data_IF_413710199716
#
_entry.id   IF_413710199716
#
_cell.length_a   1.000
_cell.length_b   1.000
_cell.length_c   1.000
_cell.angle_alpha   90.00
_cell.angle_beta   90.00
_cell.angle_gamma   90.00
#
_symmetry.space_group_name_H-M   'P 1'
#
loop_
_entity.id
_entity.type
_entity.pdbx_description
1 polymer ?
#
# COMPACT_ATOMS: atom_id res chain seq x y z
N UNK A 1 -1.28 24.34 -15.21
CA UNK A 1 -1.41 22.92 -15.54
C UNK A 1 -0.95 22.33 -14.11
N UNK A 2 -1.29 22.04 -13.17
CA UNK A 2 -0.79 21.53 -11.90
C UNK A 2 0.64 20.28 -11.75
N UNK A 3 1.36 20.71 -11.97
CA UNK A 3 2.28 19.44 -11.76
C UNK A 3 1.72 18.12 -11.17
N UNK A 4 1.64 17.04 -11.07
CA UNK A 4 1.21 15.95 -9.89
C UNK A 4 2.96 15.83 -9.38
N UNK A 5 2.83 15.61 -8.50
CA UNK A 5 4.21 15.51 -7.91
C UNK A 5 4.38 14.12 -7.84
N UNK A 6 5.52 14.01 -8.64
CA UNK A 6 6.01 12.72 -8.95
C UNK A 6 6.76 11.67 -7.64
N UNK A 7 5.82 10.79 -7.53
CA UNK A 7 5.97 9.93 -6.42
C UNK A 7 7.52 8.60 -6.59
N UNK A 8 8.18 9.04 -5.55
CA UNK A 8 9.69 8.16 -5.58
C UNK A 8 9.14 7.06 -4.91
N UNK A 9 9.77 6.16 -5.72
CA UNK A 9 9.61 4.79 -4.95
C UNK A 9 10.88 4.50 -4.16
N UNK A 10 11.40 3.65 -2.77
CA UNK A 10 12.19 3.21 -2.20
C UNK A 10 12.73 2.30 -3.06
N UNK A 11 14.14 2.80 -3.75
CA UNK A 11 14.31 0.99 -4.77
C UNK A 11 15.25 0.73 -3.79
N UNK A 12 15.72 -0.73 -3.65
CA UNK A 12 16.67 -1.74 -2.74
C UNK A 12 16.95 -2.64 -3.71
N UNK A 13 18.10 -3.08 -3.84
CA UNK A 13 18.87 -4.46 -4.16
C UNK A 13 17.69 -5.82 -3.28
N UNK A 14 17.66 -5.66 -2.07
CA UNK A 14 17.35 -6.21 -1.19
C UNK A 14 15.97 -5.80 -1.01
N UNK A 15 15.05 -6.69 -0.40
CA UNK A 15 13.34 -6.95 0.02
C UNK A 15 13.96 -6.24 1.43
N UNK A 16 13.21 -4.87 1.44
CA UNK A 16 13.80 -3.81 3.10
C UNK A 16 11.73 -3.90 3.19
N UNK A 17 11.45 -3.64 4.50
CA UNK A 17 10.09 -3.44 4.93
C UNK A 17 10.73 -2.29 5.52
N UNK A 18 11.33 -1.26 6.08
CA UNK A 18 12.07 -0.37 6.58
C UNK A 18 11.27 0.93 5.98
N UNK A 19 10.59 1.67 6.31
CA UNK A 19 10.59 3.07 5.29
C UNK A 19 11.14 4.26 6.19
N UNK A 20 12.08 4.81 5.24
CA UNK A 20 11.86 6.45 5.75
C UNK A 20 10.99 7.26 6.12
N UNK A 21 11.31 8.55 6.88
CA UNK A 21 10.67 9.09 7.31
C UNK A 21 9.49 9.84 6.86
N UNK A 22 8.23 10.16 6.34
CA UNK A 22 7.52 10.84 6.09
C UNK A 22 6.99 12.03 6.61
N UNK A 23 6.30 12.87 5.07
CA UNK A 23 5.40 13.98 5.79
C UNK A 23 4.40 13.82 6.54
N UNK A 24 4.44 13.71 7.46
CA UNK A 24 3.25 13.26 8.56
C UNK A 24 2.25 14.23 8.62
N UNK A 25 2.36 15.59 8.83
CA UNK A 25 1.97 16.73 8.23
C UNK A 25 1.05 16.98 6.92
N UNK A 26 1.67 16.86 6.17
CA UNK A 26 1.58 16.90 4.70
C UNK A 26 0.09 15.64 4.40
N UNK A 27 0.62 14.70 5.00
CA UNK A 27 -0.24 13.74 4.52
C UNK A 27 -1.90 13.66 5.64
N UNK A 28 -1.61 14.03 6.71
CA UNK A 28 -2.91 14.35 7.92
C UNK A 28 -3.52 15.34 6.99
N UNK A 29 -2.82 16.25 6.69
CA UNK A 29 -3.85 17.50 5.97
C UNK A 29 -4.51 17.52 4.54
N UNK A 30 -3.66 16.45 3.73
CA UNK A 30 -4.62 15.87 2.60
C UNK A 30 -5.73 14.80 2.89
N UNK A 31 -5.50 13.85 3.78
CA UNK A 31 -6.29 12.92 4.24
C UNK A 31 -7.81 13.88 4.68
N UNK A 32 -7.13 14.85 6.02
CA UNK A 32 -8.95 15.43 6.21
C UNK A 32 -9.45 16.08 5.06
N UNK A 33 -9.04 16.84 4.21
CA UNK A 33 -9.62 17.18 2.57
C UNK A 33 -10.50 16.41 1.71
N UNK A 34 -9.85 15.01 1.37
CA UNK A 34 -10.34 13.75 1.15
C UNK A 34 -11.49 13.50 1.84
N UNK A 35 -11.58 13.60 3.03
CA UNK A 35 -12.65 12.89 4.00
C UNK A 35 -13.56 12.99 3.70
N UNK A 36 -13.33 14.93 3.63
CA UNK A 36 -15.02 15.96 3.44
C UNK A 36 -14.88 15.82 1.66
N UNK A 37 -14.27 15.55 1.01
CA UNK A 37 -14.99 15.53 -0.49
C UNK A 37 -15.46 14.45 -1.03
N UNK A 38 -15.09 13.77 -0.50
CA UNK A 38 -15.79 12.11 -1.17
C UNK A 38 -16.61 11.73 0.37
N UNK A 39 -16.88 12.24 1.46
CA UNK A 39 -17.58 11.61 2.26
C UNK A 39 -17.31 10.44 3.26
N UNK A 40 -15.73 10.18 3.19
CA UNK A 40 -15.25 9.22 4.03
C UNK A 40 -15.09 9.15 4.89
N UNK A 41 -15.51 7.95 6.04
CA UNK A 41 -15.51 7.66 7.30
C UNK A 41 -13.97 8.16 7.94
N UNK A 42 -13.88 8.87 9.03
CA UNK A 42 -12.75 9.21 10.04
C UNK A 42 -12.01 7.80 10.34
N UNK A 43 -12.98 6.61 10.79
CA UNK A 43 -12.30 5.40 11.28
C UNK A 43 -11.75 4.51 9.74
N UNK A 44 -12.76 4.74 8.90
CA UNK A 44 -12.03 3.71 7.38
C UNK A 44 -10.49 4.88 6.89
N UNK A 45 -10.50 5.97 7.02
CA UNK A 45 -9.42 6.50 6.74
C UNK A 45 -8.28 6.55 7.79
N UNK A 46 -8.16 6.44 9.10
CA UNK A 46 -7.03 6.75 10.29
C UNK A 46 -6.19 5.65 9.68
N UNK A 47 -6.66 4.32 9.19
CA UNK A 47 -6.03 3.12 9.33
C UNK A 47 -4.73 3.19 7.74
N UNK A 48 -5.13 4.59 7.22
CA UNK A 48 -4.56 4.22 5.54
C UNK A 48 -3.79 5.46 5.87
N UNK A 49 -4.33 6.61 6.79
CA UNK A 49 -3.08 7.56 6.96
C UNK A 49 -1.71 7.24 7.78
N UNK A 50 -1.89 6.53 8.36
CA UNK A 50 -0.99 5.26 9.13
C UNK A 50 -0.04 4.84 8.80
N UNK A 51 -0.97 3.63 8.34
CA UNK A 51 -0.44 2.73 6.87
C UNK A 51 0.70 3.49 6.13
N UNK A 52 0.07 4.63 5.59
CA UNK A 52 0.95 5.88 4.59
C UNK A 52 1.86 6.68 5.54
N UNK A 53 2.16 6.08 6.61
CA UNK A 53 3.69 6.82 7.28
C UNK A 53 2.72 8.52 8.32
N UNK A 54 1.70 8.45 8.30
CA UNK A 54 1.11 9.58 9.44
C UNK A 54 1.89 8.78 11.04
N UNK A 55 2.03 9.94 11.85
CA UNK A 55 2.18 9.28 13.35
C UNK A 55 1.00 8.97 14.21
N UNK A 56 0.90 7.67 14.39
CA UNK A 56 -0.61 7.08 14.71
C UNK A 56 -1.46 8.52 16.11
N UNK A 57 -0.92 8.59 16.67
CA UNK A 57 -0.87 9.76 17.73
C UNK A 57 -1.72 11.34 17.53
N UNK A 58 -0.94 11.38 16.33
CA UNK A 58 -1.12 12.59 15.27
C UNK A 58 -2.34 12.73 14.50
N UNK A 59 -2.36 11.40 13.72
CA UNK A 59 -3.73 10.89 13.36
C UNK A 59 -5.03 10.81 14.28
N UNK A 60 -4.80 10.23 15.35
CA UNK A 60 -5.83 10.20 16.14
C UNK A 60 -6.51 11.52 16.60
N UNK A 61 -5.60 12.55 17.03
CA UNK A 61 -6.14 13.37 16.99
C UNK A 61 -6.30 14.75 15.94
N UNK A 62 -6.39 14.48 14.87
CA UNK A 62 -6.52 14.93 13.68
C UNK A 62 -7.82 14.44 13.21
N UNK A 63 -7.86 13.66 13.45
CA UNK A 63 -9.23 12.92 13.05
C UNK A 63 -10.56 12.82 13.89
N UNK A 64 -9.86 13.23 15.25
CA UNK A 64 -10.55 13.67 16.53
C UNK A 64 -11.58 12.04 16.76
N UNK A 65 -10.76 10.87 16.66
CA UNK A 65 -11.37 9.57 16.92
C UNK A 65 -10.39 8.94 18.47
N UNK A 66 -11.08 7.93 18.55
CA UNK A 66 -10.67 7.12 19.49
C UNK A 66 -10.88 5.39 19.18
N UNK A 67 -9.43 5.47 17.79
CA UNK A 67 -9.55 3.57 17.75
C UNK A 67 -9.38 2.78 18.93
N UNK A 68 -10.58 2.26 18.34
CA UNK A 68 -10.20 0.30 19.45
C UNK A 68 -10.46 -0.29 18.73
N UNK A 69 -9.48 -1.32 18.74
CA UNK A 69 -9.27 -2.93 18.03
C UNK A 69 -8.07 -2.95 16.84
N UNK A 70 -7.85 -3.23 16.13
CA UNK A 70 -6.80 -3.78 15.38
C UNK A 70 -7.64 -3.90 13.61
N UNK A 71 -7.03 -2.87 12.71
CA UNK A 71 -7.45 -2.93 11.21
C UNK A 71 -6.32 -3.72 10.92
N UNK A 72 -6.68 -4.84 10.39
CA UNK A 72 -5.80 -5.68 9.53
C UNK A 72 -6.04 -5.15 7.83
N UNK A 73 -5.08 -4.56 7.64
CA UNK A 73 -5.06 -4.50 5.94
C UNK A 73 -5.86 -2.83 5.56
N UNK A 74 -5.77 -2.51 6.65
CA UNK A 74 -6.31 -0.41 6.21
C UNK A 74 -6.34 -0.11 4.76
N UNK A 75 -4.96 -0.10 3.90
CA UNK A 75 -5.26 0.23 2.76
C UNK A 75 -6.15 -0.28 1.87
N UNK A 76 -6.21 -1.98 1.92
CA UNK A 76 -7.22 -2.65 0.84
C UNK A 76 -9.10 -2.75 1.15
N UNK A 77 -8.44 -2.61 2.70
CA UNK A 77 -10.19 -2.99 3.82
C UNK A 77 -11.01 -1.51 2.49
N UNK A 78 -10.07 0.08 2.61
CA UNK A 78 -10.06 0.89 1.91
C UNK A 78 -10.83 0.89 0.89
N UNK A 79 -9.68 0.29 -0.05
CA UNK A 79 -10.17 0.12 -1.54
C UNK A 79 -10.87 -0.71 -1.65
N UNK A 80 -11.80 -2.17 -1.51
CA UNK A 80 -12.59 -3.07 -1.33
C UNK A 80 -13.94 -2.08 -1.03
N UNK A 81 -14.16 -1.35 0.28
CA UNK A 81 -15.06 -1.01 0.52
C UNK A 81 -15.56 0.36 0.02
N UNK A 82 -14.44 1.46 -0.63
CA UNK A 82 -14.82 2.36 -1.44
C UNK A 82 -14.65 2.35 -2.81
N UNK A 83 -14.30 0.75 -3.43
CA UNK A 83 -14.48 1.29 -4.79
C UNK A 83 -15.73 0.22 -5.16
N UNK A 84 -16.50 0.29 -4.53
CA UNK A 84 -17.86 -0.12 -4.65
C UNK A 84 -18.65 1.51 -5.38
N UNK A 85 -18.59 2.06 -3.85
CA UNK A 85 -19.31 3.27 -4.01
C UNK A 85 -18.73 4.69 -4.88
N UNK A 86 -17.51 4.73 -5.22
CA UNK A 86 -16.45 5.66 -5.83
C UNK A 86 -16.12 5.19 -7.48
N UNK A 87 -16.14 4.21 -7.96
CA UNK A 87 -15.73 3.09 -8.67
C UNK A 87 -14.20 2.94 -8.55
N UNK A 88 -13.14 2.15 -9.18
CA UNK A 88 -11.65 1.75 -9.30
C UNK A 88 -11.12 2.64 -9.39
N UNK A 89 -11.13 3.64 -10.15
CA UNK A 89 -10.17 5.01 -10.74
C UNK A 89 -10.44 5.97 -9.53
N UNK A 90 -12.03 6.33 -9.14
CA UNK A 90 -11.91 7.17 -7.99
C UNK A 90 -11.19 6.49 -6.67
N UNK A 91 -10.87 5.40 -6.10
CA UNK A 91 -10.34 5.14 -4.86
C UNK A 91 -8.80 5.27 -5.27
N UNK A 92 -8.03 5.00 -6.73
CA UNK A 92 -7.17 4.56 -7.28
C UNK A 92 -6.40 6.49 -6.77
N UNK A 93 -7.19 7.09 -7.33
CA UNK A 93 -7.19 8.35 -7.70
C UNK A 93 -6.25 9.10 -5.83
N UNK A 94 -7.63 8.89 -5.31
CA UNK A 94 -7.73 9.41 -3.98
C UNK A 94 -6.26 8.65 -3.05
N UNK A 95 -5.77 7.45 -3.25
CA UNK A 95 -4.56 6.62 -2.73
C UNK A 95 -3.17 6.96 -3.32
N UNK A 96 -3.34 7.77 -4.83
CA UNK A 96 -2.38 8.29 -5.08
C UNK A 96 -2.08 9.58 -4.68
N UNK A 97 -3.23 10.67 -4.52
CA UNK A 97 -2.93 11.67 -3.77
C UNK A 97 -2.56 11.69 -2.12
N UNK A 98 -2.94 11.07 -1.74
CA UNK A 98 -2.39 10.24 -0.01
C UNK A 98 -1.33 9.93 -0.49
N UNK A 99 -0.64 8.98 -1.13
CA UNK A 99 1.04 8.82 -1.56
C UNK A 99 2.06 9.67 -1.78
N UNK A 100 0.87 10.57 -2.56
CA UNK A 100 1.76 11.90 -3.10
C UNK A 100 2.03 13.39 -1.77
N UNK A 101 0.94 13.24 -0.89
CA UNK A 101 0.86 14.14 0.45
C UNK A 101 1.53 13.46 1.09
N UNK A 102 1.95 12.32 1.63
CA UNK A 102 3.21 12.02 2.44
C UNK A 102 4.48 12.28 1.98
N UNK A 103 4.70 12.26 0.92
CA UNK A 103 6.08 12.85 0.73
C UNK A 103 7.26 12.30 1.29
N UNK A 104 8.67 12.82 1.19
CA UNK A 104 9.61 12.35 1.53
C UNK A 104 10.78 12.01 0.99
N UNK A 105 11.96 11.21 1.20
CA UNK A 105 13.06 10.88 0.16
C UNK A 105 12.70 9.75 -0.98
N UNK A 106 11.84 8.89 -0.60
CA UNK A 106 11.20 8.02 -1.00
C UNK A 106 9.71 7.04 -0.07
N UNK A 107 8.91 6.78 -1.19
CA UNK A 107 7.93 6.07 -0.57
C UNK A 107 8.02 4.29 -0.72
N UNK A 108 7.83 3.78 0.25
CA UNK A 108 7.58 2.31 0.45
C UNK A 108 6.16 2.02 0.00
N UNK A 109 5.76 1.05 -1.10
CA UNK A 109 4.98 0.59 -1.27
C UNK A 109 4.15 -0.02 -0.60
N UNK A 110 2.13 0.35 -0.73
CA UNK A 110 1.47 -0.80 0.23
C UNK A 110 0.93 -1.25 -0.59
N UNK A 111 -0.34 -2.63 0.09
CA UNK A 111 -0.89 -2.93 -0.85
C UNK A 111 -2.51 -2.30 -1.37
N UNK A 112 -3.46 -2.74 -2.06
CA UNK A 112 -3.18 -2.74 -3.51
C UNK A 112 -2.74 -2.08 -4.53
N UNK A 113 -2.09 -1.00 -4.03
CA UNK A 113 -1.45 -0.54 -5.32
C UNK A 113 -0.43 0.36 -4.66
N UNK A 114 0.65 -0.31 -6.11
CA UNK A 114 2.20 0.64 -6.27
C UNK A 114 1.96 1.44 -6.59
N UNK A 115 2.58 2.90 -6.49
CA UNK A 115 2.31 4.03 -7.57
C UNK A 115 3.91 4.13 -8.26
N UNK A 116 4.33 3.91 -9.55
CA UNK A 116 5.94 3.76 -10.66
C UNK A 116 6.16 4.93 -10.24
N UNK A 117 5.29 5.53 -11.13
CA UNK A 117 5.33 6.78 -12.20
C UNK A 117 3.99 7.92 -11.96
N UNK A 118 4.22 9.51 -12.04
CA UNK A 118 3.00 9.67 -12.03
C UNK A 118 1.30 9.37 -12.74
N UNK A 119 1.91 8.39 -13.41
CA UNK A 119 0.33 8.18 -14.72
C UNK A 119 1.04 6.56 -14.44
N UNK A 120 1.77 5.90 -13.21
CA UNK A 120 1.90 4.48 -13.69
C UNK A 120 1.80 4.16 -12.31
N UNK A 121 1.04 2.97 -12.14
CA UNK A 121 1.18 1.97 -11.23
C UNK A 121 0.67 0.65 -10.91
N UNK A 122 1.38 -0.18 -9.87
CA UNK A 122 0.50 -1.51 -10.07
C UNK A 122 -0.48 -1.74 -8.89
N UNK A 123 -1.78 -2.76 -9.64
CA UNK A 123 -2.33 -2.69 -8.82
C UNK A 123 -2.60 -4.46 -8.81
N UNK A 124 -2.82 -4.58 -7.05
CA UNK A 124 -3.54 -6.25 -7.15
C UNK A 124 -5.27 -6.09 -7.33
N UNK A 125 -5.59 -6.97 -8.18
CA UNK A 125 -7.16 -7.25 -8.87
C UNK A 125 -7.59 -8.29 -8.06
N UNK A 126 -8.55 -8.90 -7.88
CA UNK A 126 -9.01 -10.26 -7.72
C UNK A 126 -8.59 -10.92 -8.75
N UNK A 127 -8.43 -10.91 -9.87
CA UNK A 127 -8.42 -11.60 -11.25
C UNK A 127 -6.77 -11.79 -11.97
N UNK A 128 -6.25 -11.17 -10.40
CA UNK A 128 -4.60 -11.03 -11.03
C UNK A 128 -3.75 -9.54 -10.76
N UNK A 129 -2.15 -9.46 -10.77
CA UNK A 129 -1.69 -8.07 -10.98
C UNK A 129 -1.91 -7.59 -12.10
N UNK A 130 -1.38 -6.12 -12.26
CA UNK A 130 -1.93 -5.41 -13.26
C UNK A 130 -1.15 -4.13 -13.08
N UNK A 131 -0.35 -4.17 -14.72
CA UNK A 131 0.97 -2.52 -14.40
C UNK A 131 -0.21 -1.78 -15.33
N UNK A 132 -0.57 -0.82 -14.75
CA UNK A 132 -1.43 -0.11 -15.46
C UNK A 132 -0.80 1.35 -15.94
N UNK A 133 -0.96 1.83 -16.74
CA UNK A 133 -0.12 3.21 -17.42
C UNK A 133 -1.41 4.25 -18.84
N UNK A 134 -1.20 5.33 -18.52
CA UNK A 134 -1.84 6.35 -18.75
C UNK A 134 -3.35 5.63 -19.44
N UNK A 135 -4.17 5.40 -18.39
CA UNK A 135 -5.55 4.57 -18.71
C UNK A 135 -5.30 3.10 -19.60
N UNK A 136 -4.32 2.45 -19.84
CA UNK A 136 -4.55 1.39 -20.53
C UNK A 136 -3.67 -0.10 -18.70
N UNK A 137 -4.20 -1.10 -18.88
CA UNK A 137 -3.26 -2.06 -18.36
C UNK A 137 -3.37 -3.16 -18.15
N UNK A 138 -2.04 -3.74 -18.47
CA UNK A 138 -1.18 -4.66 -18.56
C UNK A 138 -1.34 -5.66 -17.84
N UNK A 139 -1.89 -7.34 -17.50
CA UNK A 139 -1.62 -8.45 -16.46
C UNK A 139 -0.12 -8.83 -16.81
N UNK A 140 0.14 -7.95 -15.31
CA UNK A 140 1.75 -8.98 -15.21
C UNK A 140 2.01 -10.21 -14.46
N UNK A 141 0.89 -10.50 -14.01
CA UNK A 141 0.64 -11.89 -13.13
C UNK A 141 -0.97 -12.06 -13.16
N UNK A 142 -1.04 -13.67 -13.63
CA UNK A 142 -2.39 -14.35 -13.28
C UNK A 142 -2.67 -14.70 -11.68
N UNK A 143 -4.06 -14.64 -11.87
CA UNK A 143 -4.07 -15.82 -10.43
C UNK A 143 -4.13 -17.07 -10.87
N UNK A 144 -3.85 -18.34 -10.20
CA UNK A 144 -4.06 -17.89 -8.77
C UNK A 144 -2.48 -17.67 -8.26
N UNK A 145 -2.78 -17.13 -7.10
CA UNK A 145 -1.55 -16.61 -6.49
C UNK A 145 -2.09 -16.85 -5.10
N UNK A 146 -2.12 -18.08 -4.82
CA UNK A 146 -2.87 -18.19 -3.10
C UNK A 146 -1.90 -17.70 -2.11
N UNK A 147 -2.26 -16.43 -2.08
CA UNK A 147 -1.19 -16.20 -0.83
C UNK A 147 -1.56 -16.33 0.34
N UNK A 148 -0.71 -17.10 0.88
CA UNK A 148 -1.28 -17.80 2.14
C UNK A 148 -0.18 -16.36 3.62
N UNK A 149 -1.06 -16.33 4.60
CA UNK A 149 -0.72 -15.50 6.19
C UNK A 149 0.44 -15.91 6.27
N UNK A 150 2.02 -15.88 6.07
CA UNK A 150 3.15 -16.41 6.79
C UNK A 150 2.92 -15.28 8.08
N UNK A 151 3.42 -16.67 9.41
CA UNK A 151 3.24 -15.93 10.46
C UNK A 151 4.44 -14.76 11.37
N UNK A 152 5.11 -14.27 10.35
CA UNK A 152 5.76 -12.83 10.67
C UNK A 152 4.64 -11.83 10.16
N UNK A 153 3.36 -11.99 9.33
CA UNK A 153 2.45 -11.27 8.66
C UNK A 153 2.86 -10.91 7.24
N UNK A 154 2.89 -11.60 6.82
CA UNK A 154 3.52 -11.20 5.19
C UNK A 154 2.21 -12.17 4.45
N UNK A 155 1.59 -11.56 3.71
CA UNK A 155 1.38 -12.79 2.23
C UNK A 155 2.12 -13.27 1.02
N UNK A 156 2.51 -14.26 1.08
CA UNK A 156 3.40 -14.71 -0.13
C UNK A 156 3.01 -15.90 -1.16
N UNK A 157 3.46 -15.50 -1.94
CA UNK A 157 3.09 -16.33 -2.95
C UNK A 157 3.09 -17.91 -2.64
N UNK A 158 3.23 -18.84 -2.37
CA UNK A 158 3.27 -20.42 -2.52
C UNK A 158 4.48 -20.72 -3.47
N UNK A 159 5.14 -21.53 -3.30
CA UNK A 159 5.34 -22.05 -1.98
C UNK A 159 6.37 -21.07 -0.95
N UNK A 160 5.97 -20.96 0.53
CA UNK A 160 6.44 -19.43 1.43
C UNK A 160 8.11 -19.16 0.93
N UNK A 161 8.08 -18.18 0.60
CA UNK A 161 9.41 -17.30 -0.06
C UNK A 161 9.86 -16.86 1.42
N UNK A 162 10.72 -16.92 2.33
CA UNK A 162 11.42 -16.00 3.28
C UNK A 162 11.97 -14.80 2.40
N UNK A 163 11.29 -13.58 2.39
CA UNK A 163 11.56 -12.95 1.07
C UNK A 163 12.21 -11.53 1.95
N UNK A 164 12.17 -11.34 3.45
CA UNK A 164 12.59 -10.05 3.75
C UNK A 164 14.34 -10.63 3.89
N UNK A 165 14.97 -9.84 3.49
CA UNK A 165 16.41 -9.84 3.56
C UNK A 165 17.43 -10.20 2.26
N UNK A 166 16.27 -11.24 1.80
CA UNK A 166 16.71 -11.51 0.27
C UNK A 166 16.94 -10.58 -1.21
N UNK A 167 18.00 -11.11 -2.11
CA UNK A 167 18.31 -10.20 -3.02
C UNK A 167 17.37 -10.22 -4.13
N UNK A 168 16.75 -9.27 -4.51
CA UNK A 168 15.58 -8.63 -5.33
C UNK A 168 15.42 -9.89 -6.48
N UNK A 169 16.99 -10.06 -7.30
CA UNK A 169 17.19 -10.94 -8.41
C UNK A 169 16.86 -12.28 -7.54
N UNK A 170 16.92 -13.00 -6.17
CA UNK A 170 16.63 -14.46 -6.13
C UNK A 170 15.61 -14.76 -5.75
N UNK A 171 14.64 -13.47 -5.29
CA UNK A 171 13.52 -14.05 -4.98
C UNK A 171 12.73 -13.67 -6.57
N UNK A 172 13.13 -12.96 -7.54
CA UNK A 172 12.04 -12.91 -8.56
C UNK A 172 12.78 -14.07 -9.02
N UNK A 173 14.19 -14.67 -9.21
CA UNK A 173 14.09 -16.15 -10.11
C UNK A 173 13.11 -17.18 -9.32
N UNK A 174 12.84 -17.30 -8.19
CA UNK A 174 11.99 -18.35 -7.22
C UNK A 174 10.34 -18.14 -8.33
N UNK A 175 10.06 -16.78 -7.94
CA UNK A 175 8.83 -16.50 -8.77
C UNK A 175 8.61 -16.39 -9.97
N UNK A 176 9.55 -17.00 -10.94
CA UNK A 176 9.43 -17.63 -12.34
C UNK A 176 8.23 -18.12 -13.10
N UNK A 177 8.45 -19.39 -11.79
CA UNK A 177 7.84 -20.25 -11.72
C UNK A 177 6.16 -20.38 -11.87
N UNK A 178 5.65 -19.54 -11.46
CA UNK A 178 4.20 -18.42 -11.09
C UNK A 178 3.80 -17.86 -12.22
N UNK A 179 4.54 -17.91 -13.47
CA UNK A 179 4.54 -17.51 -15.05
C UNK A 179 3.90 -15.74 -14.82
N UNK A 180 4.58 -14.80 -13.78
CA UNK A 180 4.61 -13.62 -13.82
C UNK A 180 5.82 -13.29 -15.43
N UNK A 181 5.44 -12.73 -15.38
CA UNK A 181 5.93 -12.06 -17.23
C UNK A 181 7.09 -10.93 -17.04
N UNK A 182 6.94 -9.98 -15.80
CA UNK A 182 7.60 -9.21 -14.98
C UNK A 182 8.10 -9.47 -13.43
N UNK A 183 9.20 -10.93 -13.39
CA UNK A 183 8.94 -11.25 -12.34
C UNK A 183 10.12 -10.20 -10.78
N UNK A 184 10.93 -9.47 -11.62
CA UNK A 184 11.60 -8.46 -10.84
C UNK A 184 10.67 -7.02 -10.62
N UNK A 185 9.99 -7.05 -11.06
CA UNK A 185 9.01 -5.60 -11.00
C UNK A 185 8.51 -6.21 -9.54
N UNK A 186 7.68 -7.32 -9.81
CA UNK A 186 7.16 -7.70 -8.95
C UNK A 186 7.80 -8.13 -7.27
N UNK A 187 8.81 -8.88 -7.56
CA UNK A 187 9.54 -9.05 -6.25
C UNK A 187 10.13 -7.74 -5.65
N UNK A 188 10.35 -6.96 -6.27
CA UNK A 188 10.69 -5.12 -6.01
C UNK A 188 9.91 -4.48 -5.35
N UNK A 189 8.51 -4.51 -5.77
CA UNK A 189 7.39 -3.40 -5.38
C UNK A 189 6.48 -4.03 -4.64
N UNK A 190 5.88 -5.66 -5.12
CA UNK A 190 4.35 -5.72 -5.10
C UNK A 190 4.40 -6.99 -3.61
N UNK A 191 6.00 -7.40 -3.21
CA UNK A 191 5.74 -8.24 -2.34
C UNK A 191 6.12 -7.56 -1.17
N UNK A 192 7.09 -6.68 -1.25
CA UNK A 192 7.38 -5.64 0.16
C UNK A 192 5.92 -4.82 0.78
N UNK A 193 4.75 -4.56 -0.53
CA UNK A 193 3.47 -4.04 -0.08
C UNK A 193 3.00 -5.01 0.44
N UNK A 194 2.74 -6.07 -0.11
CA UNK A 194 1.63 -7.55 0.82
C UNK A 194 2.51 -7.91 2.22
N UNK A 195 3.68 -7.53 2.15
CA UNK A 195 4.08 -7.98 3.85
C UNK A 195 3.91 -6.75 4.25
N UNK A 196 3.67 -4.83 3.98
CA UNK A 196 3.07 -3.90 4.62
C UNK A 196 1.12 -4.29 4.83
N UNK A 197 0.79 -5.00 4.19
CA UNK A 197 -0.75 -4.68 4.04
C UNK A 197 -0.85 -5.31 5.75
N UNK A 198 0.00 -6.74 5.72
CA UNK A 198 -0.35 -7.43 6.80
C UNK A 198 0.50 -7.37 8.34
N UNK A 199 0.71 -6.66 7.91
CA UNK A 199 1.11 -5.57 9.47
C UNK A 199 0.53 -4.34 9.23
N UNK A 200 -1.07 -5.25 9.56
CA UNK A 200 -1.76 -4.31 10.55
C UNK A 200 -1.35 -3.36 11.45
N UNK A 201 -1.41 -1.63 11.71
CA UNK A 201 -0.30 -1.36 12.26
C UNK A 201 -0.77 -1.75 14.02
N UNK A 202 0.40 -2.25 14.19
CA UNK A 202 0.61 -2.88 15.72
C UNK A 202 0.39 -1.56 16.52
N UNK A 203 -0.27 -0.77 17.22
CA UNK A 203 -1.13 0.03 18.05
C UNK A 203 -0.78 -0.38 19.39
N UNK A 204 0.27 -0.36 20.26
CA UNK A 204 0.23 -1.34 21.05
C UNK A 204 -0.56 -1.04 22.19
N UNK A 205 0.08 -2.32 23.16
CA UNK A 205 -1.05 -2.51 24.14
C UNK A 205 -1.39 -1.20 25.06
N UNK A 206 -2.90 -1.00 24.83
CA UNK A 206 -3.77 -0.25 25.72
C UNK A 206 -3.98 -0.15 27.08
N UNK A 207 -3.92 0.52 28.08
CA UNK A 207 -4.74 0.41 29.40
C UNK A 207 -5.54 1.36 29.10
N UNK A 208 -7.10 0.87 30.02
CA UNK A 208 -8.16 1.33 30.16
C UNK A 208 -7.60 2.13 31.16
N UNK A 209 -8.37 3.60 31.32
CA UNK A 209 -9.10 4.40 32.44
C UNK A 209 -10.43 4.94 31.69
#
# INVERSE_FOLDING_TARGET
>A
MAQTPAVKICESTVVDIRCPARNSSALLERGVKIMEEYGISRYDLIGVLVALGADPDDAKKALGLRISGNIKKPVQTFYERYRQKLGEEGVVKILLELYSAAGGECLCPVGPIVPLDPDKYLIQRPSGIYLCEAGSCKEVAPEPIALYDHPQGCQLYNPALQIVGQPVASVASQIKTLKVSDPELVARYLLPALCRDLRGVDLGPFEFF
#
